data_IF_835461739501
#
_entry.id   IF_835461739501
#
_cell.length_a   1.000
_cell.length_b   1.000
_cell.length_c   1.000
_cell.angle_alpha   90.00
_cell.angle_beta   90.00
_cell.angle_gamma   90.00
#
_symmetry.space_group_name_H-M   'P 1'
#
loop_
_entity.id
_entity.type
_entity.pdbx_description
1 polymer ?
#
# COMPACT_ATOMS: atom_id res chain seq x y z
N UNK A 1 -15.53 -11.98 -20.62
CA UNK A 1 -16.29 -12.44 -19.11
C UNK A 1 -17.39 -12.96 -19.68
N UNK A 2 -18.25 -11.62 -19.52
CA UNK A 2 -20.12 -12.06 -19.39
C UNK A 2 -20.45 -13.18 -20.47
N UNK A 3 -19.79 -12.80 -21.77
CA UNK A 3 -19.84 -14.10 -23.30
C UNK A 3 -19.43 -15.39 -22.99
N UNK A 4 -18.63 -15.91 -21.80
CA UNK A 4 -18.10 -17.03 -22.10
C UNK A 4 -18.57 -17.24 -20.15
N UNK A 5 -18.99 -16.58 -19.74
CA UNK A 5 -19.75 -17.42 -18.65
C UNK A 5 -21.60 -18.09 -19.35
N UNK A 6 -21.84 -16.89 -20.26
CA UNK A 6 -22.58 -17.70 -20.51
C UNK A 6 -22.82 -18.77 -21.66
N UNK A 7 -21.66 -18.74 -21.92
CA UNK A 7 -21.12 -20.40 -22.79
C UNK A 7 -21.23 -21.59 -21.86
N UNK A 8 -20.57 -21.46 -20.55
CA UNK A 8 -19.91 -22.40 -19.81
C UNK A 8 -21.02 -22.82 -18.75
N UNK A 9 -22.10 -22.16 -18.46
CA UNK A 9 -23.10 -22.32 -17.63
C UNK A 9 -23.14 -22.31 -16.36
N UNK A 10 -21.53 -21.60 -15.62
CA UNK A 10 -21.22 -21.88 -14.54
C UNK A 10 -21.57 -20.25 -13.80
N UNK A 11 -22.10 -20.32 -13.22
CA UNK A 11 -22.64 -19.27 -12.22
C UNK A 11 -21.26 -18.16 -11.90
N UNK A 12 -21.72 -16.77 -12.18
CA UNK A 12 -20.43 -16.17 -12.21
C UNK A 12 -20.23 -15.71 -10.50
N UNK A 13 -18.94 -16.17 -10.08
CA UNK A 13 -18.61 -15.60 -8.94
C UNK A 13 -17.61 -14.60 -8.87
N UNK A 14 -17.85 -13.56 -7.84
CA UNK A 14 -17.28 -12.43 -7.47
C UNK A 14 -15.33 -12.79 -8.03
N UNK A 15 -14.72 -13.25 -7.55
CA UNK A 15 -13.16 -13.63 -7.90
C UNK A 15 -13.03 -14.07 -9.22
N UNK A 16 -13.93 -14.45 -9.78
CA UNK A 16 -14.33 -14.80 -11.36
C UNK A 16 -14.21 -13.47 -12.23
N UNK A 17 -15.12 -12.61 -11.31
CA UNK A 17 -15.35 -11.40 -12.02
C UNK A 17 -14.07 -10.38 -11.98
N UNK A 18 -13.42 -10.00 -10.83
CA UNK A 18 -12.28 -9.74 -10.88
C UNK A 18 -10.91 -10.09 -11.87
N UNK A 19 -11.55 -11.49 -11.94
CA UNK A 19 -10.11 -11.91 -12.78
C UNK A 19 -10.55 -11.97 -14.20
N UNK A 20 -11.66 -11.47 -14.66
CA UNK A 20 -12.53 -11.40 -16.06
C UNK A 20 -12.15 -10.42 -16.67
N UNK A 21 -11.17 -9.93 -17.32
CA UNK A 21 -10.60 -8.69 -17.75
C UNK A 21 -11.39 -7.94 -18.75
N UNK A 22 -11.13 -6.91 -19.16
CA UNK A 22 -11.78 -6.07 -20.23
C UNK A 22 -10.38 -5.70 -20.96
N UNK A 23 -10.35 -5.58 -22.25
CA UNK A 23 -9.26 -5.46 -22.83
C UNK A 23 -8.70 -4.11 -22.40
N UNK A 24 -7.19 -3.68 -23.08
CA UNK A 24 -6.61 -2.96 -21.71
C UNK A 24 -7.34 -1.42 -22.45
N UNK A 25 -7.71 -1.03 -20.55
CA UNK A 25 -8.73 0.09 -20.58
C UNK A 25 -7.62 1.26 -20.45
N UNK A 26 -7.42 2.23 -20.82
CA UNK A 26 -6.74 3.00 -20.63
C UNK A 26 -7.08 3.92 -19.17
N UNK A 27 -7.93 3.75 -18.01
CA UNK A 27 -8.22 3.78 -16.90
C UNK A 27 -7.87 2.90 -15.90
N UNK A 28 -7.54 1.67 -16.34
CA UNK A 28 -6.88 0.05 -15.74
C UNK A 28 -5.46 0.48 -15.42
N UNK A 29 -4.69 0.72 -16.45
CA UNK A 29 -3.38 1.14 -16.25
C UNK A 29 -3.19 2.16 -15.75
N UNK A 30 -3.44 3.11 -15.80
CA UNK A 30 -3.21 4.50 -15.03
C UNK A 30 -3.69 4.44 -13.58
N UNK A 31 -4.76 3.50 -13.28
CA UNK A 31 -4.74 2.80 -11.81
C UNK A 31 -3.62 2.56 -11.07
N UNK A 32 -3.42 1.44 -11.57
CA UNK A 32 -2.33 0.46 -11.09
C UNK A 32 -1.15 1.61 -11.05
N UNK A 33 -0.74 1.84 -12.40
CA UNK A 33 0.37 2.73 -12.41
C UNK A 33 0.82 4.20 -11.24
N UNK A 34 -0.78 4.93 -10.70
CA UNK A 34 -0.74 5.25 -9.44
C UNK A 34 -0.70 4.81 -8.16
N UNK A 35 -0.82 3.30 -8.37
CA UNK A 35 -0.48 2.43 -7.15
C UNK A 35 0.53 2.39 -6.85
N UNK A 36 1.65 1.80 -7.71
CA UNK A 36 2.67 1.67 -7.69
C UNK A 36 3.57 2.83 -7.55
N UNK A 37 3.42 3.55 -7.79
CA UNK A 37 3.96 5.04 -7.29
C UNK A 37 4.03 5.85 -6.49
N UNK A 38 2.45 5.17 -6.14
CA UNK A 38 2.14 5.27 -4.56
C UNK A 38 3.35 4.81 -3.34
N UNK A 39 3.01 3.69 -3.47
CA UNK A 39 4.16 2.70 -3.03
C UNK A 39 5.89 3.52 -2.51
N UNK A 40 6.35 3.63 -3.95
CA UNK A 40 7.53 4.10 -4.38
C UNK A 40 7.90 5.90 -3.41
N UNK A 41 7.05 6.62 -3.79
CA UNK A 41 7.15 7.83 -3.00
C UNK A 41 7.16 7.76 -1.94
N UNK A 42 6.17 6.97 -1.32
CA UNK A 42 5.98 6.80 0.17
C UNK A 42 7.12 6.00 0.62
N UNK A 43 8.09 5.11 0.20
CA UNK A 43 9.00 4.49 0.84
C UNK A 43 10.43 5.18 0.52
N UNK A 44 10.56 6.30 -0.42
CA UNK A 44 11.80 7.29 -0.73
C UNK A 44 11.40 8.45 0.47
N UNK A 45 10.34 8.73 0.33
CA UNK A 45 9.83 9.69 1.94
C UNK A 45 10.20 9.68 2.98
N UNK A 46 9.80 8.03 3.66
CA UNK A 46 10.33 7.82 4.96
C UNK A 46 11.60 6.66 4.83
N UNK A 47 13.12 6.69 4.00
CA UNK A 47 13.88 5.93 3.95
C UNK A 47 13.80 5.23 4.32
N UNK A 48 13.07 4.31 3.33
CA UNK A 48 13.30 2.89 3.17
C UNK A 48 13.97 2.56 2.33
N UNK A 49 14.77 1.35 1.77
CA UNK A 49 16.11 1.23 1.35
C UNK A 49 15.39 1.82 -0.24
N UNK A 50 16.54 1.80 -1.76
CA UNK A 50 16.04 2.24 -2.83
C UNK A 50 14.89 1.45 -3.70
N UNK A 51 14.14 1.71 -3.98
CA UNK A 51 13.11 1.45 -5.73
C UNK A 51 14.21 0.92 -6.43
N UNK A 52 14.39 -0.44 -6.35
CA UNK A 52 14.80 -0.86 -7.49
C UNK A 52 14.14 -1.85 -8.57
N UNK A 53 12.96 -1.66 -8.81
CA UNK A 53 12.49 -1.58 -10.28
C UNK A 53 10.30 -1.63 -9.31
N UNK A 54 9.61 -0.79 -10.34
CA UNK A 54 8.68 -0.47 -10.74
C UNK A 54 7.98 -1.34 -12.53
N UNK A 55 7.10 -2.32 -12.37
CA UNK A 55 6.49 -2.87 -13.87
C UNK A 55 4.87 -2.89 -13.69
N UNK A 56 4.44 -2.75 -14.60
CA UNK A 56 3.33 -2.48 -15.22
C UNK A 56 2.90 -3.82 -16.15
N UNK A 57 2.69 -4.91 -15.65
CA UNK A 57 1.94 -5.79 -16.32
C UNK A 57 0.56 -5.68 -17.04
N UNK A 58 0.45 -6.62 -17.76
CA UNK A 58 -1.21 -7.21 -18.22
C UNK A 58 -2.23 -7.63 -16.71
N UNK A 59 -1.35 -8.43 -15.79
CA UNK A 59 -2.39 -8.96 -14.60
C UNK A 59 -2.37 -8.17 -13.20
N UNK A 60 -1.18 -7.01 -13.59
CA UNK A 60 -1.18 -6.00 -12.15
C UNK A 60 0.10 -4.93 -12.78
N UNK A 61 0.30 -4.17 -11.11
CA UNK A 61 1.77 -3.93 -11.05
C UNK A 61 2.73 -4.47 -9.81
N UNK A 62 3.70 -4.05 -10.01
CA UNK A 62 4.66 -4.40 -8.48
C UNK A 62 5.97 -3.30 -8.78
N UNK A 63 5.88 -2.97 -7.48
CA UNK A 63 7.19 -2.06 -6.65
C UNK A 63 8.03 -2.85 -5.92
N UNK A 64 9.28 -3.12 -6.55
CA UNK A 64 10.16 -3.72 -5.86
C UNK A 64 11.16 -2.63 -4.89
N UNK A 65 11.13 -3.22 -3.33
CA UNK A 65 12.24 -1.93 -2.27
C UNK A 65 12.34 -3.29 -1.61
N UNK A 66 13.59 -2.67 -0.62
CA UNK A 66 13.45 -3.58 0.40
C UNK A 66 13.02 -2.91 1.46
N UNK A 67 12.66 -3.51 3.09
CA UNK A 67 11.92 -2.91 3.67
C UNK A 67 12.14 -1.23 4.25
N UNK A 68 11.73 -0.59 4.90
CA UNK A 68 11.92 0.55 6.14
C UNK A 68 12.49 -0.07 7.53
N UNK A 69 12.40 -1.17 7.75
CA UNK A 69 12.46 -1.96 9.24
C UNK A 69 14.04 -2.41 8.66
N UNK A 70 14.95 -2.05 9.97
CA UNK A 70 16.32 -1.98 10.01
C UNK A 70 16.67 -2.52 11.36
N UNK A 71 16.45 -2.02 12.31
CA UNK A 71 16.41 -2.34 13.35
C UNK A 71 15.47 -2.78 14.52
N UNK A 72 14.31 -2.72 13.80
CA UNK A 72 13.11 -2.98 14.40
C UNK A 72 12.35 -2.44 15.22
N UNK A 73 12.58 -1.02 15.24
CA UNK A 73 11.90 -0.20 16.43
C UNK A 73 10.50 0.34 15.91
N UNK A 74 9.72 0.64 16.90
CA UNK A 74 8.18 1.25 16.87
C UNK A 74 8.40 1.84 15.48
N UNK A 75 8.55 3.41 15.21
CA UNK A 75 8.75 3.86 13.84
C UNK A 75 9.43 3.16 12.53
N UNK A 76 10.12 2.59 12.54
CA UNK A 76 9.88 1.66 11.34
C UNK A 76 9.12 0.64 10.84
N UNK A 77 8.36 -0.03 11.90
CA UNK A 77 7.55 -0.84 11.53
C UNK A 77 6.09 0.16 11.18
N UNK A 78 6.00 1.74 11.80
CA UNK A 78 5.16 2.41 11.28
C UNK A 78 5.35 3.14 9.97
N UNK A 79 6.37 3.03 9.40
CA UNK A 79 7.09 3.17 7.85
C UNK A 79 6.78 2.50 7.47
N UNK A 80 7.15 1.68 7.79
CA UNK A 80 7.08 0.04 6.77
C UNK A 80 5.62 -0.35 6.29
N UNK A 81 4.10 -0.09 7.28
CA UNK A 81 2.63 -0.29 7.05
C UNK A 81 2.41 0.88 6.32
N UNK A 82 3.14 2.57 6.67
CA UNK A 82 2.48 3.30 5.87
C UNK A 82 2.66 3.24 4.17
N UNK A 83 4.01 2.85 3.85
CA UNK A 83 4.63 2.70 2.62
C UNK A 83 3.61 1.35 2.36
N UNK A 84 2.91 0.51 2.94
CA UNK A 84 2.31 -0.84 2.14
C UNK A 84 0.78 0.10 1.97
N UNK A 85 0.23 0.57 2.86
CA UNK A 85 -0.99 2.05 2.46
C UNK A 85 -0.84 2.68 1.29
N UNK A 86 0.71 2.80 1.09
CA UNK A 86 0.88 4.47 0.08
C UNK A 86 0.11 4.09 -1.43
N UNK A 87 -0.19 2.91 -1.96
CA UNK A 87 -0.81 2.39 -3.09
C UNK A 87 -2.24 2.75 -3.22
N UNK A 88 -3.12 2.23 -1.98
CA UNK A 88 -4.16 2.52 -1.73
C UNK A 88 -4.40 4.39 -1.56
N UNK A 89 -3.31 5.02 -0.26
CA UNK A 89 -3.69 6.13 -0.45
C UNK A 89 -3.79 7.07 -1.62
N UNK A 90 -2.91 6.46 -2.46
CA UNK A 90 -2.27 7.37 -4.14
C UNK A 90 -3.66 6.99 -4.69
N UNK A 91 -4.48 5.99 -5.00
CA UNK A 91 -5.61 5.71 -6.02
C UNK A 91 -6.73 6.72 -5.52
N UNK A 92 -6.66 7.37 -3.65
CA UNK A 92 -7.19 7.95 -3.13
C UNK A 92 -7.17 9.25 -3.90
N UNK A 93 -6.31 9.75 -3.01
CA UNK A 93 -5.58 10.69 -3.62
C UNK A 93 -5.65 11.46 -5.50
N UNK A 94 -5.31 10.43 -6.20
CA UNK A 94 -6.02 10.31 -8.15
C UNK A 94 -6.92 10.48 -8.33
N UNK A 95 -7.60 9.76 -8.12
CA UNK A 95 -8.38 9.05 -8.88
C UNK A 95 -9.81 8.93 -7.94
N UNK A 96 -10.19 10.11 -6.63
CA UNK A 96 -10.77 10.05 -5.47
C UNK A 96 -11.43 8.39 -5.08
N UNK A 97 -11.15 7.60 -5.49
CA UNK A 97 -11.82 6.08 -5.08
C UNK A 97 -10.91 5.14 -5.00
N UNK A 98 -11.09 4.09 -4.55
CA UNK A 98 -10.04 2.79 -4.72
C UNK A 98 -10.76 1.78 -5.35
N UNK A 99 -9.56 1.04 -5.18
CA UNK A 99 -10.05 -0.37 -5.96
C UNK A 99 -9.79 -1.79 -4.92
N UNK A 100 -10.35 -2.83 -5.11
CA UNK A 100 -10.36 -3.58 -4.96
C UNK A 100 -8.67 -4.75 -5.03
N UNK A 101 -7.67 -3.46 -5.93
CA UNK A 101 -6.33 -4.20 -5.99
C UNK A 101 -5.65 -4.04 -4.72
N UNK A 102 -5.31 -3.57 -4.19
CA UNK A 102 -5.19 -3.39 -2.56
C UNK A 102 -5.47 -5.02 -1.69
N UNK A 103 -6.10 -5.60 -1.80
CA UNK A 103 -6.83 -6.65 -1.42
C UNK A 103 -7.35 -8.03 -2.33
N UNK A 104 -7.71 -9.32 -1.71
CA UNK A 104 -7.79 -10.40 -2.59
C UNK A 104 -6.99 -11.31 -2.64
N UNK A 105 -5.85 -11.35 -2.37
CA UNK A 105 -5.03 -12.38 -1.99
C UNK A 105 -4.29 -12.37 -0.58
N UNK A 106 -3.37 -12.94 -0.11
CA UNK A 106 -2.41 -13.14 1.17
C UNK A 106 -1.34 -12.21 0.94
N UNK A 107 -0.78 -11.96 -0.35
CA UNK A 107 0.04 -10.96 -0.61
C UNK A 107 -0.35 -9.82 -1.00
N UNK A 108 -1.81 -9.14 -0.74
CA UNK A 108 -2.25 -8.28 -0.87
C UNK A 108 -1.21 -7.03 -0.55
N UNK A 109 -1.78 -6.12 -0.10
CA UNK A 109 -1.51 -4.77 1.03
C UNK A 109 -2.17 -4.80 2.23
N UNK A 110 -3.16 -5.17 1.78
CA UNK A 110 -4.25 -5.15 3.43
C UNK A 110 -4.22 -6.46 4.07
N UNK A 111 -3.59 -7.46 2.91
CA UNK A 111 -3.66 -8.87 3.92
C UNK A 111 -1.73 -8.48 4.36
N UNK A 112 -0.75 -7.69 3.86
CA UNK A 112 0.39 -7.74 4.35
C UNK A 112 0.49 -6.92 5.64
N UNK A 113 0.11 -5.44 5.35
CA UNK A 113 -0.08 -5.08 6.49
C UNK A 113 -0.76 -5.07 7.83
N UNK A 114 -2.39 -6.03 7.39
CA UNK A 114 -2.69 -6.94 8.50
C UNK A 114 -2.27 -7.24 9.56
N UNK A 115 -1.31 -8.53 8.80
CA UNK A 115 -0.34 -9.21 9.05
C UNK A 115 0.95 -8.52 10.03
N UNK A 116 1.78 -7.72 9.71
CA UNK A 116 2.32 -6.46 10.10
C UNK A 116 1.54 -5.95 11.67
N UNK A 117 0.90 -5.32 11.29
CA UNK A 117 0.26 -4.95 12.39
C UNK A 117 -0.23 -5.85 13.55
N UNK A 118 -0.85 -6.85 13.17
CA UNK A 118 -0.73 -7.62 14.56
C UNK A 118 0.38 -8.51 15.17
N UNK A 119 1.68 -8.52 14.29
CA UNK A 119 2.50 -8.98 14.65
C UNK A 119 3.46 -7.96 15.71
N UNK A 120 3.13 -6.70 15.39
CA UNK A 120 3.46 -5.45 16.32
C UNK A 120 2.88 -5.25 17.17
N UNK A 121 1.39 -5.81 17.50
CA UNK A 121 0.81 -5.81 18.73
C UNK A 121 1.07 -6.64 19.69
N UNK A 122 1.06 -8.20 19.12
CA UNK A 122 1.19 -9.63 19.58
C UNK A 122 2.20 -10.25 19.75
N UNK A 123 3.15 -9.43 18.86
CA UNK A 123 4.31 -10.29 18.96
C UNK A 123 5.79 -10.16 19.03
N UNK A 124 6.36 -8.75 18.85
CA UNK A 124 7.07 -8.06 19.11
C UNK A 124 7.28 -6.70 20.15
N UNK A 125 6.06 -6.84 20.86
CA UNK A 125 5.58 -6.02 22.19
C UNK A 125 5.93 -4.72 22.07
N UNK A 126 5.99 -3.90 20.87
CA UNK A 126 5.67 -2.59 20.11
C UNK A 126 4.57 -2.05 20.27
N UNK A 127 3.17 -2.65 20.16
CA UNK A 127 1.96 -1.79 20.12
C UNK A 127 1.52 -1.92 21.87
N UNK A 128 -0.01 -1.90 21.38
CA UNK A 128 -1.15 -1.79 22.15
C UNK A 128 -0.93 -3.13 23.43
N UNK A 129 -0.30 -4.18 23.35
CA UNK A 129 0.13 -4.67 24.75
C UNK A 129 1.37 -4.86 25.15
N UNK A 130 2.06 -3.97 24.58
CA UNK A 130 3.33 -3.59 25.33
C UNK A 130 4.07 -4.48 25.59
N UNK A 131 4.35 -5.04 26.84
CA UNK A 131 5.77 -6.03 26.86
C UNK A 131 4.85 -7.25 26.91
N UNK A 132 3.75 -7.50 26.70
CA UNK A 132 3.49 -9.16 26.47
C UNK A 132 3.59 -9.96 25.05
N UNK A 133 3.97 -11.02 25.22
CA UNK A 133 3.95 -11.75 23.83
C UNK A 133 2.52 -12.61 24.10
N UNK A 134 1.61 -12.18 23.00
CA UNK A 134 0.28 -13.14 23.04
C UNK A 134 0.70 -14.48 21.34
N UNK A 135 1.81 -14.21 21.09
CA UNK A 135 2.09 -15.18 20.28
C UNK A 135 1.17 -15.03 18.61
N UNK A 136 1.20 -15.57 17.84
CA UNK A 136 1.13 -15.38 16.18
C UNK A 136 -0.13 -15.06 15.92
N UNK A 137 -0.46 -13.88 15.43
CA UNK A 137 -2.07 -13.71 15.10
C UNK A 137 -2.61 -14.51 14.26
N UNK A 138 -3.57 -15.13 14.60
CA UNK A 138 -4.98 -15.74 13.69
C UNK A 138 -5.53 -15.30 13.23
N UNK A 139 -5.83 -14.65 11.97
CA UNK A 139 -6.58 -13.63 11.22
C UNK A 139 -7.93 -14.09 11.25
N UNK A 140 -8.46 -15.54 11.77
CA UNK A 140 -9.81 -16.33 11.46
C UNK A 140 -10.42 -16.31 13.24
N UNK A 141 -9.30 -15.91 14.11
CA UNK A 141 -10.16 -15.98 15.47
C UNK A 141 -9.82 -14.64 16.04
N UNK A 142 -9.40 -13.97 15.69
CA UNK A 142 -9.53 -12.55 16.08
C UNK A 142 -10.93 -11.55 17.14
N UNK A 143 -10.60 -11.14 17.96
CA UNK A 143 -12.19 -10.73 18.18
C UNK A 143 -12.54 -9.49 17.24
N UNK A 144 -13.81 -9.30 18.09
CA UNK A 144 -14.14 -7.73 16.89
C UNK A 144 -13.66 -6.19 17.62
N UNK A 145 -12.82 -6.16 18.78
CA UNK A 145 -12.04 -5.13 19.51
C UNK A 145 -11.03 -5.42 18.76
N UNK A 146 -9.82 -6.25 18.15
CA UNK A 146 -8.73 -6.54 17.49
C UNK A 146 -9.29 -6.50 16.39
N UNK A 147 -10.51 -7.08 15.32
CA UNK A 147 -10.31 -6.51 13.96
C UNK A 147 -10.83 -4.69 13.92
N UNK A 148 -11.35 -4.33 15.02
CA UNK A 148 -11.82 -2.77 15.08
C UNK A 148 -10.38 -1.85 15.03
N UNK A 149 -9.39 -1.99 15.89
CA UNK A 149 -8.29 -1.89 16.18
C UNK A 149 -7.76 -1.81 14.94
N UNK A 150 -7.42 -3.03 14.11
CA UNK A 150 -6.63 -3.36 13.29
C UNK A 150 -7.40 -1.84 12.13
N UNK A 151 -8.18 -2.19 11.94
CA UNK A 151 -9.11 -0.98 11.11
C UNK A 151 -8.52 0.35 10.99
N UNK A 152 -8.78 0.60 12.42
CA UNK A 152 -8.69 1.98 13.21
C UNK A 152 -6.97 2.25 12.76
N UNK A 153 -6.46 1.45 12.58
CA UNK A 153 -4.32 1.24 12.63
C UNK A 153 -4.31 2.13 11.31
N UNK A 154 -4.87 0.77 10.54
CA UNK A 154 -4.49 1.10 8.84
C UNK A 154 -4.91 2.21 7.81
N UNK A 155 -6.57 2.72 8.87
CA UNK A 155 -7.10 3.46 8.48
C UNK A 155 -6.36 5.01 8.59
N UNK A 156 -5.31 5.00 9.67
CA UNK A 156 -4.00 5.67 10.17
C UNK A 156 -3.29 5.88 9.41
N UNK A 157 -2.45 4.55 8.70
CA UNK A 157 -1.30 4.54 7.99
C UNK A 157 -1.83 4.95 6.76
N UNK A 158 -2.91 4.89 6.39
CA UNK A 158 -3.41 5.03 4.98
C UNK A 158 -3.35 7.18 4.93
N UNK A 159 -3.94 7.52 5.69
CA UNK A 159 -4.14 8.93 6.08
C UNK A 159 -2.62 9.95 6.08
N UNK A 160 -1.81 8.84 6.45
CA UNK A 160 -0.26 9.14 6.96
C UNK A 160 0.49 9.05 5.55
N UNK A 161 0.15 8.32 4.49
CA UNK A 161 0.74 7.45 3.52
C UNK A 161 -0.30 9.39 2.44
N UNK A 162 -1.32 8.75 2.46
CA UNK A 162 -2.14 10.48 1.73
C UNK A 162 -1.29 11.89 2.23
N UNK A 163 -1.04 12.28 3.61
CA UNK A 163 -0.48 13.30 3.70
C UNK A 163 1.22 13.34 3.22
N UNK A 164 1.79 12.35 3.08
CA UNK A 164 3.10 12.53 2.39
C UNK A 164 3.02 12.84 0.64
N UNK A 165 1.59 12.12 0.39
CA UNK A 165 1.59 12.57 -1.13
C UNK A 165 1.10 13.33 -1.50
N UNK A 166 0.26 14.35 -0.74
CA UNK A 166 -0.51 15.05 -1.43
C UNK A 166 0.35 16.16 -1.62
N UNK A 167 1.90 17.25 -0.97
CA UNK A 167 2.99 17.95 -1.66
C UNK A 167 3.68 17.17 -3.05
N UNK A 168 3.03 16.02 -3.25
CA UNK A 168 4.19 15.22 -4.53
C UNK A 168 3.07 14.98 -5.40
N UNK A 169 1.62 15.19 -5.40
CA UNK A 169 0.87 14.78 -6.27
C UNK A 169 0.74 15.34 -7.75
N UNK A 170 1.67 16.35 -8.68
CA UNK A 170 2.27 15.76 -9.81
C UNK A 170 3.00 15.40 -10.25
N UNK A 171 4.20 15.12 -9.19
CA UNK A 171 5.20 13.83 -9.31
C UNK A 171 4.71 12.11 -9.51
N UNK A 172 3.44 12.38 -9.05
CA UNK A 172 2.73 10.94 -8.93
C UNK A 172 2.09 10.59 -10.09
N UNK A 173 1.76 11.72 -10.50
CA UNK A 173 0.36 11.97 -11.99
C UNK A 173 1.67 11.71 -12.66
N UNK A 174 2.55 12.15 -12.79
CA UNK A 174 3.77 12.53 -14.11
C UNK A 174 4.30 10.85 -14.26
N UNK A 175 5.00 10.41 -12.92
CA UNK A 175 5.34 9.17 -12.71
C UNK A 175 4.72 8.45 -12.97
N UNK A 176 3.44 8.15 -12.88
CA UNK A 176 2.11 7.17 -13.24
C UNK A 176 1.92 6.96 -15.09
N UNK A 177 2.04 8.24 -15.08
CA UNK A 177 1.73 8.66 -16.62
C UNK A 177 3.14 7.96 -17.42
N UNK A 178 4.24 8.07 -16.75
CA UNK A 178 6.19 7.88 -17.68
C UNK A 178 5.80 6.11 -17.53
N UNK A 179 4.90 5.04 -16.35
CA UNK A 179 5.33 4.05 -16.28
C UNK A 179 4.57 3.53 -16.88
N UNK A 180 3.18 3.90 -17.58
CA UNK A 180 2.55 3.49 -18.37
C UNK A 180 3.13 3.21 -19.75
N UNK A 181 3.57 4.19 -20.54
CA UNK A 181 4.50 4.02 -21.44
C UNK A 181 5.15 3.51 -21.48
N UNK A 182 6.09 3.02 -20.63
CA UNK A 182 7.39 2.42 -20.20
C UNK A 182 7.32 0.78 -19.94
N UNK A 183 6.59 0.66 -19.05
CA UNK A 183 5.44 -0.52 -18.69
C UNK A 183 6.80 -1.09 -17.75
N UNK A 184 7.94 -0.76 -17.43
CA UNK A 184 9.13 -1.06 -16.65
C UNK A 184 9.99 -0.05 -16.19
N UNK A 185 10.44 0.47 -15.21
CA UNK A 185 11.08 1.33 -14.93
C UNK A 185 12.15 0.71 -13.85
N UNK A 186 13.78 0.57 -13.97
CA UNK A 186 14.49 -0.19 -13.36
C UNK A 186 15.20 1.46 -12.27
N UNK A 187 15.86 0.77 -11.18
CA UNK A 187 16.52 1.84 -10.42
C UNK A 187 17.00 3.12 -11.04
N UNK A 188 17.93 2.94 -11.67
CA UNK A 188 18.63 3.96 -13.16
C UNK A 188 17.74 5.05 -13.67
N UNK A 189 16.21 4.61 -13.98
CA UNK A 189 15.48 5.30 -14.59
C UNK A 189 14.27 5.86 -13.51
N UNK A 190 14.19 5.20 -12.42
CA UNK A 190 13.18 5.92 -11.29
C UNK A 190 14.29 6.84 -10.75
N UNK A 191 15.64 6.76 -10.60
CA UNK A 191 16.72 7.94 -9.67
C UNK A 191 16.31 9.43 -9.88
N UNK A 192 15.84 9.91 -11.44
CA UNK A 192 15.58 10.86 -11.97
C UNK A 192 14.20 11.61 -10.85
N UNK A 193 13.55 11.13 -11.14
CA UNK A 193 12.12 11.01 -10.42
C UNK A 193 11.95 11.07 -8.69
N UNK A 194 12.73 10.20 -8.21
CA UNK A 194 12.88 10.04 -6.36
C UNK A 194 14.06 10.62 -6.03
N UNK A 195 14.86 11.25 -6.63
CA UNK A 195 16.03 11.69 -5.65
C UNK A 195 15.85 13.40 -5.34
N UNK A 196 14.42 13.88 -5.67
CA UNK A 196 14.39 15.34 -5.60
C UNK A 196 13.83 15.26 -4.05
N UNK A 197 13.03 14.03 -3.96
CA UNK A 197 12.04 14.05 -2.72
C UNK A 197 13.22 13.83 -1.28
N UNK A 198 13.29 14.58 -0.25
CA UNK A 198 13.50 15.14 0.91
C UNK A 198 12.87 14.35 1.83
N UNK A 199 13.85 13.11 2.47
CA UNK A 199 12.95 12.26 3.77
C UNK A 199 12.35 13.45 4.73
N UNK A 200 11.62 12.84 4.78
CA UNK A 200 10.84 13.70 6.06
C UNK A 200 11.11 13.16 7.55
N UNK A 201 11.68 14.02 8.45
CA UNK A 201 11.57 13.49 9.70
C UNK A 201 9.95 13.55 10.57
N UNK A 202 10.13 11.98 10.62
CA UNK A 202 8.65 12.71 11.40
C UNK A 202 8.57 12.37 12.67
N UNK A 203 9.78 12.09 13.52
CA UNK A 203 9.54 12.02 14.96
C UNK A 203 8.79 14.00 15.97
N UNK A 204 8.74 14.63 14.62
CA UNK A 204 8.20 16.15 15.50
C UNK A 204 6.75 16.12 14.84
N UNK A 205 6.44 15.28 13.92
CA UNK A 205 4.93 16.32 13.57
C UNK A 205 3.77 15.46 13.87
N UNK A 206 3.45 14.05 14.66
CA UNK A 206 2.09 13.35 14.94
C UNK A 206 2.40 12.80 16.18
N UNK A 207 2.42 13.49 17.47
CA UNK A 207 1.73 12.76 18.50
C UNK A 207 1.05 13.69 18.95
N UNK A 208 0.76 15.01 18.39
CA UNK A 208 -0.15 16.19 19.29
C UNK A 208 -1.47 15.82 18.25
N UNK A 209 -2.30 15.20 17.77
CA UNK A 209 -3.44 15.21 17.34
C UNK A 209 -4.18 13.89 18.06
N UNK A 210 -4.14 15.04 19.06
CA UNK A 210 -5.70 14.62 19.98
C UNK A 210 -6.51 16.10 20.07
N UNK A 211 -7.88 15.61 20.21
CA UNK A 211 -8.62 16.74 20.70
C UNK A 211 -8.52 15.63 22.17
N UNK A 212 -7.83 16.89 23.28
CA UNK A 212 -8.57 17.43 24.01
C UNK A 212 -10.15 17.56 24.50
N UNK A 213 -11.59 16.35 24.37
CA UNK A 213 -12.29 16.97 25.31
C UNK A 213 -13.08 15.67 25.50
#
# INVERSE_FOLDING_TARGET
AKAQARRSGQPLRIPTLIAARPPALEGYDRRIAIHECGHAIVATLLRAEPVRRMQLSRDGGSTSRGSAIHEGTPLEFEHELTVIMGGRAAERLALASISAGAGGSVESDLAQASALQLQFDREFGLGVNGNAWIGPPDLKQLSSEDRNRLRVKLDQFERRARALLVPHRDLLEMLAAHLVEHRELQEADLRPWLSGLQPVDLAETDLNGGPSE
#
